data_IF_459103828934
#
_entry.id   IF_459103828934
#
_cell.length_a   1.000
_cell.length_b   1.000
_cell.length_c   1.000
_cell.angle_alpha   90.00
_cell.angle_beta   90.00
_cell.angle_gamma   90.00
#
_symmetry.space_group_name_H-M   'P 1'
#
loop_
_entity.id
_entity.type
_entity.pdbx_description
1 polymer ?
#
# COMPACT_ATOMS: atom_id res chain seq x y z
N UNK A 1 35.44 -6.32 -20.38
CA UNK A 1 33.89 -5.96 -19.33
C UNK A 1 34.02 -4.30 -19.85
N UNK A 2 32.80 -3.50 -20.36
CA UNK A 2 33.10 -2.48 -19.32
C UNK A 2 32.92 -2.18 -18.25
N UNK A 3 33.67 -1.43 -17.68
CA UNK A 3 33.35 -0.89 -16.33
C UNK A 3 32.33 -0.41 -15.88
N UNK A 4 31.81 0.00 -14.56
CA UNK A 4 30.55 0.47 -14.09
C UNK A 4 30.78 1.96 -14.14
N UNK A 5 29.12 2.28 -15.06
CA UNK A 5 29.09 3.86 -15.44
C UNK A 5 28.94 5.16 -14.06
N UNK A 6 30.01 5.59 -13.72
CA UNK A 6 30.35 5.82 -12.58
C UNK A 6 28.95 7.32 -11.81
N UNK A 7 28.65 7.49 -13.29
CA UNK A 7 27.67 8.60 -13.03
C UNK A 7 26.30 7.96 -12.51
N UNK A 8 25.82 6.69 -12.62
CA UNK A 8 24.87 5.56 -12.41
C UNK A 8 24.95 5.27 -11.35
N UNK A 9 25.97 5.29 -10.69
CA UNK A 9 26.75 4.73 -9.44
C UNK A 9 26.56 6.05 -8.43
N UNK A 10 26.73 7.20 -8.68
CA UNK A 10 26.84 8.27 -7.89
C UNK A 10 25.49 8.74 -7.79
N UNK A 11 24.64 8.70 -9.27
CA UNK A 11 22.98 9.14 -9.25
C UNK A 11 22.60 7.77 -7.63
N UNK A 12 22.52 6.70 -7.58
CA UNK A 12 21.86 5.62 -7.31
C UNK A 12 22.87 5.97 -5.52
N UNK A 13 24.18 6.17 -5.13
CA UNK A 13 23.93 6.83 -3.81
C UNK A 13 23.40 8.21 -3.34
N UNK A 14 23.51 9.01 -4.06
CA UNK A 14 22.22 10.15 -3.90
C UNK A 14 20.82 9.30 -3.52
N UNK A 15 20.18 8.51 -4.42
CA UNK A 15 18.92 8.09 -3.87
C UNK A 15 18.68 7.42 -2.79
N UNK A 16 20.06 6.63 -2.34
CA UNK A 16 20.00 5.63 -1.06
C UNK A 16 20.60 6.58 0.13
N UNK A 17 20.80 7.51 -0.14
CA UNK A 17 21.37 8.52 1.17
C UNK A 17 20.27 9.80 1.20
N UNK A 18 19.51 10.06 0.66
CA UNK A 18 18.21 10.64 0.60
C UNK A 18 17.29 9.69 0.99
N UNK A 19 17.18 8.12 0.67
CA UNK A 19 15.70 7.56 1.80
C UNK A 19 16.76 7.15 2.85
N UNK A 20 17.39 7.36 3.65
CA UNK A 20 17.81 7.34 4.66
C UNK A 20 17.95 8.14 5.75
N UNK A 21 17.84 9.17 5.01
CA UNK A 21 18.11 10.47 5.79
C UNK A 21 16.95 12.00 5.71
N UNK A 22 16.02 11.56 4.93
CA UNK A 22 15.03 12.25 4.58
C UNK A 22 14.91 13.59 3.29
N UNK A 23 15.63 14.84 4.09
CA UNK A 23 15.71 15.96 3.76
C UNK A 23 17.11 16.52 3.80
N UNK A 24 17.47 17.01 2.90
CA UNK A 24 19.35 17.16 3.03
C UNK A 24 19.57 18.35 2.12
N UNK A 25 20.15 19.40 2.26
CA UNK A 25 21.09 20.33 1.34
C UNK A 25 21.61 19.90 0.00
N UNK A 26 22.27 20.34 -0.67
CA UNK A 26 23.15 19.78 -1.74
C UNK A 26 24.63 19.65 -1.09
N UNK A 27 24.50 21.10 -0.10
CA UNK A 27 26.48 20.48 0.41
C UNK A 27 26.15 19.58 1.34
N UNK A 28 25.13 18.68 2.01
CA UNK A 28 24.95 17.56 3.18
C UNK A 28 25.29 16.36 2.03
N UNK A 29 24.90 16.51 1.14
CA UNK A 29 24.65 15.61 0.10
C UNK A 29 26.24 15.25 -0.36
N UNK A 30 26.79 16.85 -0.83
CA UNK A 30 28.21 16.26 -1.71
C UNK A 30 29.16 16.00 -0.81
N UNK A 31 29.12 16.58 0.87
CA UNK A 31 29.79 16.47 1.71
C UNK A 31 29.89 14.65 1.67
N UNK A 32 28.74 14.32 2.17
CA UNK A 32 28.02 12.61 2.62
C UNK A 32 28.64 12.03 1.85
N UNK A 33 28.57 12.33 0.40
CA UNK A 33 29.48 11.23 -0.81
C UNK A 33 30.57 11.49 -0.93
N UNK A 34 31.45 12.18 -0.86
CA UNK A 34 32.12 12.46 -1.22
C UNK A 34 32.77 13.65 -2.77
N UNK A 35 31.83 14.22 -2.78
CA UNK A 35 31.65 14.82 -4.34
C UNK A 35 31.69 16.45 -4.72
N UNK A 36 32.62 16.79 -5.39
CA UNK A 36 32.03 18.34 -5.92
C UNK A 36 30.66 18.89 -5.79
N UNK A 37 30.62 19.78 -5.31
CA UNK A 37 28.71 20.17 -4.92
C UNK A 37 28.77 20.81 -6.41
N UNK A 38 29.02 21.03 -7.14
CA UNK A 38 28.31 21.36 -8.81
C UNK A 38 28.08 19.67 -9.56
N UNK A 39 28.88 18.50 -9.25
CA UNK A 39 28.67 17.47 -9.39
C UNK A 39 27.39 16.56 -8.80
N UNK A 40 27.17 16.84 -7.81
CA UNK A 40 26.19 16.57 -6.75
C UNK A 40 24.85 17.56 -7.27
N UNK A 41 25.23 18.71 -7.47
CA UNK A 41 23.75 19.47 -7.83
C UNK A 41 23.24 19.18 -9.43
N UNK A 42 24.41 18.47 -10.41
CA UNK A 42 23.88 18.16 -11.85
C UNK A 42 23.31 16.47 -11.55
N UNK A 43 23.54 15.75 -10.65
CA UNK A 43 22.76 14.87 -10.39
C UNK A 43 21.46 14.92 -9.83
N UNK A 44 21.44 15.61 -9.10
CA UNK A 44 20.31 15.76 -8.47
C UNK A 44 19.24 16.81 -9.20
N UNK A 45 20.04 17.90 -10.35
CA UNK A 45 18.97 17.90 -11.58
C UNK A 45 18.15 17.25 -12.13
N UNK A 46 19.23 16.16 -12.45
CA UNK A 46 18.87 14.87 -13.55
C UNK A 46 17.77 14.10 -13.14
N UNK A 47 18.24 13.51 -11.71
CA UNK A 47 16.97 13.22 -10.68
C UNK A 47 15.56 13.76 -10.71
N UNK A 48 15.76 15.12 -10.27
CA UNK A 48 14.54 16.19 -10.70
C UNK A 48 14.07 16.16 -12.00
N UNK A 49 14.52 16.09 -12.84
CA UNK A 49 14.15 16.24 -14.50
C UNK A 49 12.80 14.63 -14.64
N UNK A 50 13.31 13.78 -13.83
CA UNK A 50 12.55 12.22 -13.99
C UNK A 50 12.29 12.12 -13.18
N UNK A 51 11.89 13.01 -11.91
CA UNK A 51 10.52 12.98 -10.64
C UNK A 51 11.54 12.05 -9.81
N UNK A 52 12.60 11.64 -9.43
CA UNK A 52 12.86 10.94 -8.52
C UNK A 52 13.35 11.75 -7.10
N UNK A 53 13.74 12.96 -7.21
CA UNK A 53 13.90 13.82 -6.72
C UNK A 53 13.12 14.97 -6.51
N UNK A 54 12.78 15.56 -5.72
CA UNK A 54 11.95 17.15 -5.46
C UNK A 54 13.42 17.83 -4.99
N UNK A 55 13.06 19.57 -4.94
CA UNK A 55 13.67 20.27 -4.04
C UNK A 55 12.34 20.92 -3.41
N UNK A 56 12.26 20.81 -1.87
CA UNK A 56 11.44 21.61 -1.16
C UNK A 56 12.00 23.56 -1.24
N UNK A 57 10.48 23.65 -1.82
CA UNK A 57 10.83 25.60 -2.11
C UNK A 57 10.99 26.06 -1.35
N UNK A 58 10.44 26.25 -0.33
CA UNK A 58 11.03 26.84 1.24
C UNK A 58 12.74 26.76 1.84
N UNK A 59 12.64 25.82 1.77
CA UNK A 59 13.92 24.81 2.33
C UNK A 59 15.22 25.09 1.22
N UNK A 60 15.05 24.74 0.09
CA UNK A 60 15.93 24.50 -0.76
C UNK A 60 16.60 23.10 -0.39
N UNK A 61 16.11 22.71 0.17
CA UNK A 61 16.41 21.19 0.43
C UNK A 61 15.88 19.87 -0.51
N UNK A 62 16.43 18.72 -0.49
CA UNK A 62 15.91 17.87 -1.78
C UNK A 62 15.41 16.26 -1.01
N UNK A 63 14.48 15.56 -1.31
CA UNK A 63 14.08 14.42 -0.84
C UNK A 63 13.67 13.82 -1.81
N UNK A 64 13.35 12.35 -1.53
CA UNK A 64 12.62 11.51 -2.85
C UNK A 64 11.29 11.88 -3.30
N UNK A 65 11.35 11.94 -4.41
CA UNK A 65 10.33 12.47 -5.65
C UNK A 65 9.39 10.82 -5.71
N UNK A 66 7.63 11.20 -6.10
CA UNK A 66 6.82 10.37 -5.72
C UNK A 66 7.25 9.46 -7.36
N UNK A 67 7.80 9.46 -8.25
CA UNK A 67 8.32 8.98 -9.33
C UNK A 67 9.26 7.50 -8.77
N UNK A 68 10.54 7.78 -7.57
CA UNK A 68 10.26 6.71 -6.63
C UNK A 68 9.79 6.25 -6.19
N UNK A 69 8.56 6.34 -5.61
CA UNK A 69 7.56 5.14 -5.19
C UNK A 69 6.95 4.80 -6.62
N UNK A 70 7.10 5.20 -7.34
CA UNK A 70 6.70 4.67 -8.83
C UNK A 70 7.18 3.17 -9.23
N UNK A 71 8.77 3.63 -9.03
CA UNK A 71 9.88 2.60 -9.78
C UNK A 71 9.62 1.42 -8.58
N UNK A 72 9.32 1.35 -7.44
CA UNK A 72 9.11 0.82 -6.28
C UNK A 72 7.93 -0.32 -6.12
N UNK A 73 6.84 0.61 -6.30
CA UNK A 73 5.89 -0.44 -6.66
C UNK A 73 5.12 -0.76 -7.52
N UNK A 74 5.72 -0.42 -9.04
CA UNK A 74 5.73 -0.81 -10.41
C UNK A 74 6.24 -2.57 -10.20
N UNK A 75 7.40 -2.66 -9.36
CA UNK A 75 7.96 -3.68 -9.67
C UNK A 75 8.27 -5.34 -8.44
N UNK A 76 6.97 -5.12 -7.53
CA UNK A 76 6.24 -6.64 -6.96
C UNK A 76 5.45 -7.38 -8.19
N UNK A 77 6.07 -7.74 -9.02
CA UNK A 77 4.71 -8.88 -9.39
C UNK A 77 3.97 -9.65 -8.32
N UNK A 78 2.88 -9.54 -8.65
CA UNK A 78 1.26 -9.85 -7.98
C UNK A 78 1.84 -11.10 -7.68
N UNK A 79 2.08 -11.73 -8.79
CA UNK A 79 2.72 -13.24 -8.35
C UNK A 79 3.98 -13.74 -6.77
N UNK A 80 4.58 -12.49 -6.92
CA UNK A 80 5.99 -12.51 -5.99
C UNK A 80 5.13 -12.12 -4.25
N UNK A 81 4.17 -11.09 -4.54
CA UNK A 81 3.15 -10.34 -3.18
C UNK A 81 2.66 -11.96 -2.95
N UNK A 82 1.70 -12.59 -3.74
CA UNK A 82 1.18 -13.75 -3.48
C UNK A 82 1.63 -15.01 -3.38
N UNK A 83 2.99 -15.03 -3.45
CA UNK A 83 4.28 -16.82 -3.22
C UNK A 83 4.60 -16.25 -1.93
N UNK A 84 5.16 -15.41 -1.60
CA UNK A 84 5.67 -14.41 0.21
C UNK A 84 4.50 -14.27 1.06
N UNK A 85 3.05 -14.38 0.39
CA UNK A 85 2.08 -14.15 0.91
C UNK A 85 1.22 -15.62 1.45
N UNK A 86 1.31 -16.52 1.02
CA UNK A 86 -0.07 -17.66 1.05
C UNK A 86 0.10 -18.35 2.49
N UNK A 87 1.24 -18.70 2.75
CA UNK A 87 1.28 -19.23 4.19
C UNK A 87 0.77 -18.54 5.19
N UNK A 88 0.59 -17.51 4.85
CA UNK A 88 0.49 -16.62 5.94
C UNK A 88 -0.91 -15.76 6.06
N UNK A 89 -1.80 -16.09 4.77
CA UNK A 89 -2.98 -15.62 4.52
C UNK A 89 -3.70 -17.39 5.17
N UNK A 90 -3.56 -18.28 4.14
CA UNK A 90 -3.80 -19.64 5.21
C UNK A 90 -4.13 -19.55 6.61
N UNK A 91 -2.99 -19.50 7.15
CA UNK A 91 -2.87 -19.31 8.59
C UNK A 91 -3.65 -18.03 9.15
N UNK A 92 -4.03 -17.08 8.56
CA UNK A 92 -5.17 -16.20 9.10
C UNK A 92 -6.32 -16.51 9.15
N UNK A 93 -7.01 -17.41 7.78
CA UNK A 93 -7.97 -17.97 7.73
C UNK A 93 -8.37 -19.42 8.30
N UNK A 94 -6.70 -19.65 9.22
CA UNK A 94 -7.52 -20.94 10.10
C UNK A 94 -7.70 -20.47 11.41
N UNK A 95 -6.99 -18.80 12.02
CA UNK A 95 -6.72 -18.51 12.93
C UNK A 95 -8.59 -17.69 12.69
N UNK A 96 -8.61 -16.93 12.18
CA UNK A 96 -9.71 -16.30 12.00
C UNK A 96 -11.31 -16.81 11.78
N UNK A 97 -11.58 -18.03 11.01
CA UNK A 97 -12.55 -18.61 10.54
C UNK A 97 -13.43 -18.23 9.54
N UNK A 98 -12.49 -16.52 8.63
CA UNK A 98 -13.22 -16.18 7.72
C UNK A 98 -12.31 -16.36 6.51
N UNK A 99 -13.00 -15.69 5.16
CA UNK A 99 -12.18 -15.68 4.19
C UNK A 99 -11.43 -14.47 4.02
N UNK A 100 -9.90 -14.88 3.62
CA UNK A 100 -8.84 -13.66 3.40
C UNK A 100 -8.25 -13.54 1.87
N UNK A 101 -7.95 -12.38 1.53
CA UNK A 101 -7.95 -12.11 0.56
C UNK A 101 -6.55 -10.99 0.30
N UNK A 102 -5.55 -11.06 -0.44
CA UNK A 102 -5.07 -10.33 -0.72
C UNK A 102 -4.64 -9.53 -2.02
N UNK A 103 -4.83 -8.42 -1.50
CA UNK A 103 -4.75 -7.82 -3.02
C UNK A 103 -3.67 -6.48 -3.09
N UNK A 104 -3.49 -6.35 -4.69
CA UNK A 104 -2.53 -4.93 -4.74
C UNK A 104 -2.97 -4.25 -5.67
N UNK A 105 -2.19 -3.45 -6.65
CA UNK A 105 -2.64 -2.16 -7.28
C UNK A 105 -2.91 -2.95 -8.56
N UNK A 106 -3.70 -3.19 -9.52
CA UNK A 106 -3.45 -3.34 -10.89
C UNK A 106 -3.11 -2.43 -11.75
N UNK A 107 -1.87 -2.72 -12.30
CA UNK A 107 -1.48 -2.45 -13.51
C UNK A 107 -1.34 -0.65 -13.23
N UNK A 108 -0.91 0.00 -14.70
CA UNK A 108 -1.18 1.26 -14.81
C UNK A 108 -2.69 2.03 -14.83
N UNK A 109 -3.49 1.21 -14.82
CA UNK A 109 -5.13 1.47 -15.13
C UNK A 109 -5.90 1.77 -13.59
N UNK A 110 -4.61 1.40 -12.42
CA UNK A 110 -5.27 1.94 -11.03
C UNK A 110 -6.22 1.68 -10.88
N UNK A 111 -6.61 -0.29 -10.70
CA UNK A 111 -7.93 -0.92 -9.85
C UNK A 111 -7.42 -1.21 -8.74
N UNK A 112 -8.03 -1.80 -7.95
CA UNK A 112 -7.55 -2.96 -7.05
C UNK A 112 -7.63 -4.12 -7.17
N UNK A 113 -7.02 -5.25 -7.26
CA UNK A 113 -7.14 -6.83 -8.05
C UNK A 113 -7.06 -7.76 -6.76
N UNK A 114 -7.29 -8.45 -6.89
CA UNK A 114 -7.36 -9.87 -5.56
C UNK A 114 -6.38 -10.60 -6.71
N UNK A 115 -5.02 -10.70 -5.53
CA UNK A 115 -4.08 -12.07 -6.12
C UNK A 115 -3.98 -12.93 -5.91
N UNK A 116 -4.49 -13.19 -4.27
CA UNK A 116 -4.71 -14.09 -3.62
C UNK A 116 -5.85 -14.18 -2.68
N UNK A 117 -6.99 -15.30 -2.69
CA UNK A 117 -7.74 -15.91 -1.73
C UNK A 117 -7.95 -17.07 -1.35
N UNK A 118 -8.34 -17.34 -0.27
CA UNK A 118 -8.64 -18.03 0.85
C UNK A 118 -9.49 -18.26 1.34
N UNK A 119 -10.04 -19.55 0.87
CA UNK A 119 -11.78 -19.92 1.43
C UNK A 119 -11.89 -19.80 2.67
N UNK A 120 -13.17 -19.38 3.38
CA UNK A 120 -13.41 -19.36 4.76
C UNK A 120 -13.70 -21.18 4.59
N UNK A 121 -13.36 -21.70 5.86
CA UNK A 121 -13.48 -23.25 6.25
C UNK A 121 -14.77 -23.46 7.15
N UNK A 122 -15.92 -22.59 6.15
CA UNK A 122 -17.72 -23.55 7.01
C UNK A 122 -18.02 -24.02 5.89
N UNK A 123 -17.43 -24.15 5.02
CA UNK A 123 -18.10 -25.04 3.57
C UNK A 123 -19.57 -24.63 2.73
N UNK A 124 -19.84 -23.27 3.03
CA UNK A 124 -20.39 -22.43 2.50
C UNK A 124 -19.86 -22.56 1.31
N UNK A 125 -20.84 -22.03 0.23
CA UNK A 125 -20.35 -21.13 -1.05
C UNK A 125 -19.69 -20.52 -1.36
N UNK A 126 -18.53 -20.61 -1.90
CA UNK A 126 -18.13 -19.01 -1.64
C UNK A 126 -17.16 -19.15 -3.58
N UNK A 127 -17.29 -17.65 -4.19
CA UNK A 127 -16.83 -17.61 -5.44
C UNK A 127 -15.50 -17.25 -5.72
N UNK A 128 -14.59 -17.79 -6.47
CA UNK A 128 -13.03 -17.79 -6.46
C UNK A 128 -12.87 -16.32 -6.88
N UNK A 129 -12.31 -15.50 -6.32
CA UNK A 129 -12.39 -13.98 -6.20
C UNK A 129 -10.82 -13.27 -7.11
N UNK A 130 -9.91 -14.59 -7.23
CA UNK A 130 -8.53 -14.31 -7.95
C UNK A 130 -8.93 -13.70 -9.20
N UNK A 131 -8.17 -12.51 -9.58
CA UNK A 131 -8.26 -12.11 -10.47
C UNK A 131 -9.43 -10.85 -10.42
N UNK A 132 -10.27 -10.80 -9.71
CA UNK A 132 -11.28 -9.40 -9.70
C UNK A 132 -11.16 -8.39 -9.33
N UNK A 133 -11.55 -7.18 -10.05
CA UNK A 133 -11.60 -6.08 -9.58
C UNK A 133 -12.22 -5.27 -8.07
N UNK A 134 -11.96 -4.81 -7.31
CA UNK A 134 -12.32 -4.47 -6.04
C UNK A 134 -12.81 -2.94 -6.29
N UNK A 135 -14.12 -2.29 -5.97
CA UNK A 135 -14.27 -1.24 -5.58
C UNK A 135 -13.43 -0.28 -4.39
N UNK A 136 -12.19 0.48 -4.60
CA UNK A 136 -11.21 0.72 -4.13
C UNK A 136 -11.99 1.30 -2.84
N UNK A 137 -13.21 2.57 -2.91
CA UNK A 137 -13.72 2.86 -1.91
C UNK A 137 -14.64 2.05 -1.20
N UNK A 138 -15.09 1.56 -1.55
CA UNK A 138 -16.03 0.34 -0.46
C UNK A 138 -15.39 -1.13 0.29
N UNK A 139 -14.05 -1.40 -0.22
CA UNK A 139 -13.66 -2.44 0.41
C UNK A 139 -12.63 -2.24 1.26
N UNK A 140 -12.11 -2.49 2.27
CA UNK A 140 -11.37 -2.64 3.44
C UNK A 140 -9.77 -2.93 2.75
N UNK A 141 -9.75 -3.48 1.61
CA UNK A 141 -8.58 -3.80 1.13
C UNK A 141 -8.20 -2.68 0.13
N UNK A 142 -9.33 -2.20 -0.35
CA UNK A 142 -8.90 -0.86 -1.22
C UNK A 142 -9.07 0.25 -0.23
N UNK A 143 -10.01 0.57 0.89
CA UNK A 143 -9.23 1.94 1.87
C UNK A 143 -7.97 2.08 1.33
N UNK A 144 -7.33 0.32 2.20
CA UNK A 144 -5.94 0.48 2.88
C UNK A 144 -4.81 0.97 1.66
N UNK A 145 -5.07 0.59 0.48
CA UNK A 145 -4.25 0.86 -0.80
C UNK A 145 -4.19 2.48 -0.86
N UNK A 146 -5.79 3.08 -1.40
CA UNK A 146 -6.34 4.58 -1.08
C UNK A 146 -5.50 5.22 -0.15
N UNK A 147 -5.42 4.51 1.11
CA UNK A 147 -4.38 5.33 1.97
C UNK A 147 -2.45 5.72 1.37
N UNK A 148 -2.46 4.97 0.89
CA UNK A 148 -1.00 4.56 0.62
C UNK A 148 -0.41 4.96 -0.52
N UNK A 149 -1.75 5.53 -1.75
CA UNK A 149 -1.29 5.42 -3.14
C UNK A 149 -1.64 6.50 -3.26
N UNK A 150 -0.90 7.58 -3.72
CA UNK A 150 -1.54 9.16 -4.35
C UNK A 150 -1.93 9.41 -4.86
N UNK A 151 -1.89 8.66 -6.21
CA UNK A 151 -2.39 8.55 -7.55
C UNK A 151 -3.67 7.67 -7.30
N UNK A 152 -3.94 6.70 -7.17
CA UNK A 152 -4.49 5.94 -6.92
C UNK A 152 -6.01 6.66 -6.31
N UNK A 153 -5.76 7.38 -5.04
CA UNK A 153 -6.59 7.92 -4.45
C UNK A 153 -7.31 8.97 -5.49
N UNK A 154 -6.27 10.21 -5.90
CA UNK A 154 -6.10 11.23 -6.78
C UNK A 154 -7.02 10.58 -7.74
N UNK A 155 -7.01 9.58 -8.28
CA UNK A 155 -8.10 9.33 -9.31
C UNK A 155 -9.60 8.47 -8.89
N UNK A 156 -9.81 8.31 -7.58
CA UNK A 156 -10.58 7.59 -7.08
C UNK A 156 -11.30 9.04 -6.56
N UNK A 157 -10.92 10.29 -6.39
CA UNK A 157 -11.46 11.38 -6.28
C UNK A 157 -11.98 11.93 -7.35
N UNK A 158 -11.52 11.83 -8.47
CA UNK A 158 -12.17 12.61 -9.88
C UNK A 158 -13.04 11.32 -10.53
N UNK A 159 -13.27 10.29 -9.90
CA UNK A 159 -14.02 9.51 -11.01
C UNK A 159 -15.17 9.26 -10.07
N UNK A 160 -16.07 8.78 -10.89
CA UNK A 160 -17.79 8.31 -9.67
C UNK A 160 -17.51 7.40 -8.74
N UNK A 161 -18.04 7.22 -7.14
CA UNK A 161 -18.00 6.57 -6.49
C UNK A 161 -19.57 5.77 -6.39
N UNK A 162 -19.39 4.68 -6.92
CA UNK A 162 -20.80 3.75 -7.22
C UNK A 162 -21.15 3.39 -5.85
N UNK A 163 -22.32 4.00 -5.80
CA UNK A 163 -23.18 2.77 -4.66
C UNK A 163 -23.77 1.82 -4.65
N UNK A 164 -23.05 0.92 -3.54
CA UNK A 164 -23.08 -0.68 -4.10
C UNK A 164 -24.21 -1.35 -2.89
N UNK A 165 -24.21 -0.53 -1.88
CA UNK A 165 -25.43 -0.46 -1.03
C UNK A 165 -25.81 0.65 -0.07
N UNK A 166 -26.18 1.00 0.53
CA UNK A 166 -27.24 2.01 1.39
C UNK A 166 -25.96 2.23 1.80
N UNK A 167 -25.13 1.47 2.57
CA UNK A 167 -23.62 1.94 3.39
C UNK A 167 -22.49 2.20 2.78
N UNK A 168 -22.52 2.35 1.37
CA UNK A 168 -21.41 2.61 0.89
C UNK A 168 -21.05 4.34 1.28
N UNK A 169 -19.50 4.44 1.43
CA UNK A 169 -19.46 6.02 1.08
C UNK A 169 -19.07 6.56 -0.07
N UNK A 170 -20.35 7.56 -0.17
CA UNK A 170 -20.18 8.30 -1.15
C UNK A 170 -19.46 9.92 -1.69
N UNK A 171 -19.46 10.05 -0.06
CA UNK A 171 -19.07 11.62 -0.13
C UNK A 171 -17.56 11.46 0.41
N UNK A 172 -17.39 11.89 -0.26
CA UNK A 172 -15.76 12.25 -0.45
C UNK A 172 -14.35 12.98 0.75
N UNK A 173 -15.27 13.77 1.25
CA UNK A 173 -14.65 14.49 2.54
C UNK A 173 -14.46 13.04 3.63
N UNK A 174 -16.06 12.46 3.40
CA UNK A 174 -16.10 11.39 4.17
C UNK A 174 -14.81 10.07 4.35
N UNK A 175 -15.10 10.02 3.08
CA UNK A 175 -13.60 8.60 2.44
C UNK A 175 -12.32 9.00 3.09
N UNK A 176 -11.96 10.59 2.77
CA UNK A 176 -10.79 11.32 2.76
C UNK A 176 -10.19 11.05 4.45
N UNK A 177 -11.25 11.84 5.06
CA UNK A 177 -11.24 11.07 6.86
C UNK A 177 -11.23 10.14 7.24
N UNK A 178 -11.98 9.13 6.39
CA UNK A 178 -11.30 7.61 6.55
C UNK A 178 -9.83 7.16 6.12
N UNK A 179 -9.53 7.43 4.93
CA UNK A 179 -8.27 7.30 4.72
C UNK A 179 -7.06 7.90 5.23
N UNK A 180 -7.04 8.86 6.59
CA UNK A 180 -6.62 9.67 7.38
C UNK A 180 -6.63 8.53 8.64
N UNK A 181 -7.79 8.26 9.00
CA UNK A 181 -7.35 6.95 10.09
C UNK A 181 -6.82 6.21 9.63
N UNK A 182 -7.04 5.37 8.78
CA UNK A 182 -5.99 4.05 8.12
C UNK A 182 -4.53 4.62 7.93
N UNK A 183 -4.63 5.39 7.63
CA UNK A 183 -3.13 5.91 8.20
C UNK A 183 -2.30 5.97 9.40
N UNK A 184 -3.15 6.47 9.77
CA UNK A 184 -2.60 6.65 11.21
C UNK A 184 -3.22 5.17 12.26
N UNK A 185 -4.02 4.45 12.00
CA UNK A 185 -4.30 3.37 12.76
C UNK A 185 -3.33 1.92 12.18
N UNK A 186 -2.99 2.14 10.67
CA UNK A 186 -2.89 1.40 10.49
C UNK A 186 -3.35 -0.14 9.88
N UNK A 187 -4.60 -0.27 9.48
CA UNK A 187 -5.66 -0.78 8.81
C UNK A 187 -6.85 -0.13 8.22
N UNK A 188 -7.92 -0.59 7.71
CA UNK A 188 -9.48 -0.12 7.31
C UNK A 188 -9.88 -1.24 7.65
N UNK A 189 -11.03 -0.39 7.90
CA UNK A 189 -12.45 -1.78 7.88
C UNK A 189 -13.58 -1.25 7.04
N UNK A 190 -14.28 -2.41 6.70
CA UNK A 190 -15.32 -1.60 5.42
C UNK A 190 -17.04 -2.50 6.60
N UNK A 191 -18.57 -2.10 7.06
CA UNK A 191 -19.48 -2.41 7.67
C UNK A 191 -20.39 -2.41 6.38
N UNK A 192 -21.16 -3.77 5.43
CA UNK A 192 -22.09 -3.46 4.64
C UNK A 192 -21.82 -2.68 3.38
N UNK A 193 -20.73 -2.10 3.39
CA UNK A 193 -20.27 -1.25 1.91
C UNK A 193 -20.12 -1.34 0.94
N UNK A 194 -19.29 -2.58 0.79
CA UNK A 194 -19.53 -3.88 -0.55
C UNK A 194 -20.49 -4.57 -0.91
N UNK A 195 -21.04 -5.24 0.11
CA UNK A 195 -21.91 -6.23 0.45
C UNK A 195 -22.77 -5.87 1.53
N UNK A 196 -24.27 -6.08 1.87
CA UNK A 196 -24.80 -6.48 2.61
C UNK A 196 -24.72 -7.61 3.72
N UNK A 197 -24.45 -7.28 4.72
CA UNK A 197 -24.88 -8.80 5.73
C UNK A 197 -22.62 -8.90 6.03
N UNK A 198 -22.08 -8.02 5.18
CA UNK A 198 -20.61 -8.44 5.15
C UNK A 198 -19.85 -7.11 5.81
N UNK A 199 -18.74 -7.82 6.46
CA UNK A 199 -17.98 -7.07 7.14
C UNK A 199 -16.40 -7.00 6.49
N UNK A 200 -15.72 -6.36 6.31
CA UNK A 200 -13.82 -6.48 6.04
C UNK A 200 -13.16 -6.04 6.83
N UNK A 201 -11.86 -6.49 7.27
CA UNK A 201 -11.13 -5.71 8.00
C UNK A 201 -9.96 -6.51 7.38
N UNK A 202 -8.83 -5.14 6.78
CA UNK A 202 -7.89 -5.15 6.15
C UNK A 202 -6.68 -4.37 6.51
N UNK A 203 -5.16 -4.81 6.23
CA UNK A 203 -3.89 -4.14 6.64
C UNK A 203 -3.03 -3.86 5.83
N UNK A 204 -2.33 -3.22 5.79
CA UNK A 204 -1.09 -2.56 4.64
C UNK A 204 -0.01 -3.87 4.84
N UNK A 205 0.05 -4.42 3.85
CA UNK A 205 1.73 -5.38 3.52
C UNK A 205 2.65 -4.26 2.88
N UNK A 206 4.00 -4.41 3.70
CA UNK A 206 4.97 -3.46 3.31
C UNK A 206 6.18 -3.79 2.53
N UNK A 207 6.54 -3.50 1.74
CA UNK A 207 8.05 -4.08 1.11
C UNK A 207 8.92 -3.12 1.71
N UNK A 208 10.67 -3.16 1.48
CA UNK A 208 11.68 -2.70 1.78
C UNK A 208 11.35 -0.96 1.83
N UNK A 209 12.01 -0.44 2.94
CA UNK A 209 11.90 1.06 3.25
C UNK A 209 10.39 1.62 3.51
N UNK A 210 9.61 0.64 3.64
CA UNK A 210 8.21 0.48 4.22
C UNK A 210 7.03 0.89 2.87
N UNK A 211 7.33 1.06 2.08
CA UNK A 211 6.46 0.96 0.76
C UNK A 211 5.17 0.36 0.84
N UNK A 212 4.26 0.60 0.54
CA UNK A 212 2.81 -0.11 0.62
C UNK A 212 2.42 -0.64 -0.38
N UNK A 213 2.83 -2.40 -0.46
CA UNK A 213 3.15 -3.07 -2.22
C UNK A 213 1.11 -3.70 -2.41
N UNK A 214 0.71 -3.71 -1.05
CA UNK A 214 -0.43 -4.82 -1.31
C UNK A 214 -1.18 -4.58 -0.12
N UNK A 215 -2.23 -5.40 0.28
CA UNK A 215 -3.01 -5.69 1.45
C UNK A 215 -3.33 -6.91 1.64
N UNK A 216 -3.60 -7.44 3.25
CA UNK A 216 -4.17 -8.76 3.41
C UNK A 216 -5.21 -8.06 3.97
N UNK A 217 -6.29 -8.90 3.66
CA UNK A 217 -7.65 -8.83 5.03
C UNK A 217 -8.30 -9.91 4.95
N UNK A 218 -9.17 -10.02 5.93
CA UNK A 218 -10.39 -10.91 5.92
C UNK A 218 -12.05 -10.62 5.57
N UNK A 219 -12.93 -11.57 5.07
CA UNK A 219 -13.65 -10.71 4.92
C UNK A 219 -15.07 -12.10 5.07
N UNK A 220 -16.09 -11.78 6.22
CA UNK A 220 -16.76 -12.40 6.80
C UNK A 220 -18.40 -11.63 7.04
N UNK A 221 -19.31 -12.83 7.44
CA UNK A 221 -20.78 -11.97 8.05
C UNK A 221 -20.79 -10.99 8.98
N UNK A 222 -21.03 -9.78 9.35
CA UNK A 222 -21.13 -8.50 10.12
C UNK A 222 -20.78 -8.99 11.76
N UNK A 223 -21.65 -9.91 12.19
CA UNK A 223 -21.90 -10.92 13.26
C UNK A 223 -20.38 -11.33 13.72
N UNK A 224 -19.91 -11.95 13.20
CA UNK A 224 -18.23 -12.65 13.29
C UNK A 224 -17.56 -11.50 13.60
N UNK A 225 -17.46 -10.63 12.43
CA UNK A 225 -16.07 -9.50 12.73
C UNK A 225 -16.61 -8.37 13.31
N UNK A 226 -17.87 -8.31 13.86
CA UNK A 226 -18.10 -6.86 14.68
C UNK A 226 -19.17 -7.51 15.79
N UNK A 227 -19.16 -6.42 16.59
CA UNK A 227 -20.10 -6.60 18.00
C UNK A 227 -21.76 -6.53 17.62
N UNK A 228 -22.33 -6.06 18.64
CA UNK A 228 -23.61 -5.52 18.40
C UNK A 228 -24.40 -4.46 18.36
N UNK A 229 -22.72 -3.85 18.48
CA UNK A 229 -23.03 -1.90 18.14
C UNK A 229 -22.27 -1.99 16.62
N UNK A 230 -22.12 -2.94 15.87
CA UNK A 230 -20.92 -2.54 14.46
C UNK A 230 -19.84 -2.00 15.01
N UNK A 231 -19.19 -2.32 16.15
CA UNK A 231 -17.55 -1.99 16.08
C UNK A 231 -16.85 -3.44 16.02
N UNK A 232 -15.86 -3.20 15.09
CA UNK A 232 -15.12 -3.74 14.83
C UNK A 232 -14.61 -4.78 16.21
N UNK A 233 -14.24 -6.30 16.39
CA UNK A 233 -13.53 -7.04 17.37
C UNK A 233 -12.14 -6.64 17.16
N UNK A 234 -12.02 -6.61 18.61
CA UNK A 234 -10.36 -6.14 18.62
C UNK A 234 -8.98 -7.10 18.27
N UNK A 235 -9.92 -8.52 18.48
CA UNK A 235 -9.32 -10.11 18.29
C UNK A 235 -8.61 -10.07 16.51
N UNK A 236 -9.98 -10.05 15.75
CA UNK A 236 -9.46 -9.92 14.32
C UNK A 236 -8.92 -8.45 13.58
N UNK A 237 -9.06 -7.59 13.93
CA UNK A 237 -8.03 -6.32 13.96
C UNK A 237 -6.73 -6.64 14.08
N UNK A 238 -6.30 -7.15 15.20
CA UNK A 238 -4.92 -7.86 15.84
C UNK A 238 -4.77 -8.67 15.02
N UNK A 239 -5.27 -9.77 14.63
CA UNK A 239 -4.69 -10.85 13.64
C UNK A 239 -4.37 -10.46 11.70
N UNK A 240 -5.25 -9.59 11.68
CA UNK A 240 -4.82 -9.09 10.72
C UNK A 240 -3.94 -8.39 10.46
N UNK A 241 -3.70 -7.60 11.49
CA UNK A 241 -2.32 -6.82 11.39
C UNK A 241 -1.14 -7.27 11.12
N UNK A 242 -1.53 -8.85 12.59
CA UNK A 242 -0.37 -9.26 12.82
C UNK A 242 0.65 -10.35 11.44
N UNK A 243 -0.65 -10.58 10.60
CA UNK A 243 -0.36 -11.48 9.25
C UNK A 243 -0.09 -9.89 8.07
N UNK A 244 -0.87 -9.04 7.93
CA UNK A 244 0.20 -7.80 7.26
C UNK A 244 1.70 -7.78 7.45
N UNK A 245 1.88 -7.46 8.68
CA UNK A 245 3.19 -7.50 9.61
C UNK A 245 4.15 -8.61 9.20
N UNK A 246 3.89 -9.95 9.28
CA UNK A 246 4.91 -11.14 9.00
C UNK A 246 5.01 -11.32 7.30
N UNK A 247 3.83 -10.88 5.75
CA UNK A 247 4.04 -11.01 5.23
C UNK A 247 5.11 -9.96 4.54
N UNK A 248 4.99 -8.77 5.27
CA UNK A 248 6.05 -7.65 5.09
C UNK A 248 7.17 -7.37 5.67
N UNK A 249 7.66 -8.64 6.69
CA UNK A 249 9.16 -9.02 6.96
C UNK A 249 9.85 -10.07 5.59
N UNK A 250 8.52 -10.36 5.54
CA UNK A 250 9.25 -11.79 4.06
C UNK A 250 9.88 -10.94 2.96
N UNK A 251 8.72 -9.61 2.27
CA UNK A 251 9.18 -8.56 1.85
C UNK A 251 10.21 -7.62 2.18
N UNK A 252 11.16 -7.82 3.12
CA UNK A 252 12.31 -7.00 3.99
C UNK A 252 11.66 -5.90 4.32
N UNK A 253 10.70 -5.35 4.65
CA UNK A 253 10.42 -4.48 5.87
C UNK A 253 10.99 -4.52 7.41
N UNK A 254 11.53 -3.68 7.78
CA UNK A 254 11.69 -3.38 9.10
C UNK A 254 10.91 -3.23 9.71
#
# INVERSE_FOLDING_TARGET
MPGPIQSIERAAAVLRLLARSGRLGVGDIAAALGLAKPTAHGILRTLQGVGFVVQDAGSGKYRLGAAMGKVGTGYLDPNDLRSRAINWADALAARTGEAVRIAARAGDDGGVLVVHHVFRPDNTEQALEVGERLPAHATALGKVLLAYDADLAARARGGELSALTHRTVMDRAALDRELTRVRQDGWAGEIEEFRSGVAGIAAPIRAHGGLVVGAVGIMGPVDRICDARLRFRATPVRQVRDAARAVSRELGAQ
#
